data_IF_847074513561
#
_entry.id   IF_847074513561
#
_cell.length_a   1.000
_cell.length_b   1.000
_cell.length_c   1.000
_cell.angle_alpha   90.00
_cell.angle_beta   90.00
_cell.angle_gamma   90.00
#
_symmetry.space_group_name_H-M   'P 1'
#
loop_
_entity.id
_entity.type
_entity.pdbx_description
1 polymer ?
#
# COMPACT_ATOMS: atom_id res chain seq x y z
N UNK A 1 -11.83 13.64 23.54
CA UNK A 1 -12.14 13.04 21.85
C UNK A 1 -10.43 13.12 20.97
N UNK A 2 -9.95 12.50 21.10
CA UNK A 2 -8.75 12.64 19.86
C UNK A 2 -9.48 13.44 18.60
N UNK A 3 -8.34 13.79 17.87
CA UNK A 3 -9.07 14.25 16.39
C UNK A 3 -8.50 13.23 15.28
N UNK A 4 -9.67 13.19 14.97
CA UNK A 4 -9.32 11.69 13.57
C UNK A 4 -8.41 12.50 13.11
N UNK A 5 -7.33 11.71 11.79
CA UNK A 5 -6.56 11.47 11.49
C UNK A 5 -6.46 12.12 9.93
N UNK A 6 -7.76 13.02 9.60
CA UNK A 6 -7.73 13.48 8.51
C UNK A 6 -7.71 13.14 7.42
N UNK A 7 -8.23 12.13 7.22
CA UNK A 7 -8.11 10.94 5.40
C UNK A 7 -9.14 11.53 4.75
N UNK A 8 -8.35 12.15 3.66
CA UNK A 8 -8.92 12.57 2.76
C UNK A 8 -9.91 11.84 1.42
N UNK A 9 -9.03 10.38 0.92
CA UNK A 9 -9.74 9.36 0.33
C UNK A 9 -9.19 8.17 0.40
N UNK A 10 -9.93 7.05 0.09
CA UNK A 10 -8.65 5.89 -0.42
C UNK A 10 -8.29 6.11 -1.50
N UNK A 11 -6.92 5.64 -1.59
CA UNK A 11 -6.08 5.24 -2.57
C UNK A 11 -5.65 4.17 -3.39
N UNK A 12 -5.83 3.06 -2.60
CA UNK A 12 -5.70 1.97 -3.14
C UNK A 12 -6.18 0.72 -2.03
N UNK A 13 -6.50 -0.27 -2.84
CA UNK A 13 -6.24 -1.36 -2.06
C UNK A 13 -5.57 -2.63 -2.53
N UNK A 14 -4.52 -3.65 -2.04
CA UNK A 14 -3.46 -4.26 -2.32
C UNK A 14 -3.96 -5.63 -2.04
N UNK A 15 -3.90 -6.70 -2.85
CA UNK A 15 -3.95 -8.12 -2.63
C UNK A 15 -2.80 -8.47 -2.97
N UNK A 16 -2.02 -9.50 -2.04
CA UNK A 16 -0.78 -10.35 -2.76
C UNK A 16 -1.25 -11.51 -3.16
N UNK A 17 -0.79 -11.75 -4.37
CA UNK A 17 -1.12 -13.19 -5.18
C UNK A 17 0.20 -14.12 -5.01
N UNK A 18 0.32 -15.30 -5.56
CA UNK A 18 1.36 -16.32 -5.78
C UNK A 18 2.30 -15.64 -7.14
N UNK A 19 0.65 -16.25 -8.27
CA UNK A 19 1.56 -15.19 -9.50
C UNK A 19 0.10 -14.02 -10.01
N UNK A 20 0.52 -13.11 -10.87
CA UNK A 20 -0.60 -12.32 -11.02
C UNK A 20 -1.83 -12.64 -12.13
N UNK A 21 -1.61 -13.82 -12.61
CA UNK A 21 -2.09 -14.37 -13.72
C UNK A 21 -2.98 -14.88 -13.20
N UNK A 22 -3.27 -15.99 -11.91
CA UNK A 22 -4.10 -16.00 -11.07
C UNK A 22 -5.19 -15.59 -10.64
N UNK A 23 -4.83 -14.38 -10.87
CA UNK A 23 -6.01 -13.15 -10.38
C UNK A 23 -6.33 -12.62 -11.81
N UNK A 24 -5.23 -12.08 -12.25
CA UNK A 24 -5.42 -11.01 -13.32
C UNK A 24 -6.98 -11.32 -14.17
N UNK A 25 -7.37 -12.46 -14.71
CA UNK A 25 -8.43 -12.88 -15.64
C UNK A 25 -9.82 -12.97 -14.92
N UNK A 26 -9.47 -13.08 -13.31
CA UNK A 26 -10.59 -12.80 -12.68
C UNK A 26 -11.33 -11.14 -12.56
N UNK A 27 -10.19 -10.46 -12.23
CA UNK A 27 -10.61 -9.10 -11.74
C UNK A 27 -10.36 -8.39 -13.00
N UNK A 28 -10.23 -8.39 -14.41
CA UNK A 28 -10.69 -7.91 -15.55
C UNK A 28 -11.50 -8.44 -16.29
N UNK A 29 -11.55 -10.10 -16.25
CA UNK A 29 -12.63 -10.11 -17.26
C UNK A 29 -14.19 -10.33 -16.38
N UNK A 30 -14.35 -10.96 -15.52
CA UNK A 30 -15.27 -10.73 -14.59
C UNK A 30 -15.50 -9.79 -13.81
N UNK A 31 -14.55 -8.82 -13.28
CA UNK A 31 -15.05 -7.72 -12.60
C UNK A 31 -14.88 -6.74 -12.71
N UNK A 32 -14.46 -6.72 -13.95
CA UNK A 32 -14.23 -5.54 -15.30
C UNK A 32 -13.27 -4.29 -14.95
N UNK A 33 -12.59 -5.03 -14.43
CA UNK A 33 -11.47 -3.94 -13.98
C UNK A 33 -10.59 -3.27 -14.85
N UNK A 34 -9.68 -2.42 -15.04
CA UNK A 34 -8.63 -2.14 -16.35
C UNK A 34 -7.38 -1.60 -15.67
N UNK A 35 -6.42 -2.67 -16.56
CA UNK A 35 -5.04 -2.35 -15.92
C UNK A 35 -4.43 -0.98 -16.57
N UNK A 36 -3.85 -0.18 -15.19
CA UNK A 36 -3.40 0.93 -15.80
C UNK A 36 -1.81 1.19 -16.05
N UNK A 37 -1.51 0.23 -15.47
CA UNK A 37 0.21 0.10 -15.12
C UNK A 37 0.63 -1.02 -14.94
N UNK A 38 2.24 -1.81 -15.22
CA UNK A 38 2.45 -2.54 -14.30
C UNK A 38 4.03 -1.96 -14.07
N UNK A 39 4.48 -2.62 -12.69
CA UNK A 39 5.56 -2.24 -12.07
C UNK A 39 6.39 -3.28 -11.15
N UNK A 40 7.70 -3.38 -11.28
CA UNK A 40 8.84 -4.02 -10.69
C UNK A 40 9.69 -3.44 -9.45
N UNK A 41 9.82 -3.42 -8.76
CA UNK A 41 10.32 -3.56 -7.12
C UNK A 41 11.74 -4.13 -7.09
N UNK A 42 12.91 -4.04 -7.49
CA UNK A 42 13.97 -5.11 -7.21
C UNK A 42 14.18 -4.93 -5.40
N UNK A 43 14.33 -3.87 -4.93
CA UNK A 43 14.73 -3.95 -3.91
C UNK A 43 14.34 -4.04 -2.43
N UNK A 44 12.51 -4.31 -2.69
CA UNK A 44 11.52 -4.46 -2.02
C UNK A 44 11.40 -6.72 -2.42
N UNK A 45 11.44 -6.73 -3.58
CA UNK A 45 11.09 -8.09 -4.64
C UNK A 45 9.61 -8.18 -4.73
N UNK A 46 8.93 -7.02 -5.42
CA UNK A 46 8.07 -7.61 -5.91
C UNK A 46 7.52 -7.16 -7.57
N UNK A 47 6.84 -7.44 -7.87
CA UNK A 47 5.79 -7.08 -9.06
C UNK A 47 4.87 -6.77 -9.13
N UNK A 48 4.47 -6.29 -9.47
CA UNK A 48 2.90 -5.70 -9.47
C UNK A 48 2.11 -5.39 -10.67
N UNK A 49 0.42 -5.32 -10.70
CA UNK A 49 -0.43 -4.42 -11.65
C UNK A 49 -1.50 -3.33 -10.99
N UNK A 50 -1.18 -2.24 -11.22
CA UNK A 50 -1.98 -1.59 -11.04
C UNK A 50 -3.36 -1.39 -12.08
N UNK A 51 -4.66 -1.56 -11.35
CA UNK A 51 -6.15 -1.64 -11.63
C UNK A 51 -6.62 -0.50 -11.20
N UNK A 52 -7.44 0.28 -12.31
CA UNK A 52 -8.62 0.69 -12.33
C UNK A 52 -9.89 -0.01 -12.09
N UNK A 53 -10.30 0.60 -11.02
CA UNK A 53 -12.04 -0.31 -10.20
C UNK A 53 -13.25 0.31 -11.33
N UNK A 54 -14.05 -0.34 -12.21
CA UNK A 54 -15.07 0.41 -12.52
C UNK A 54 -16.43 1.20 -11.62
N UNK A 55 -16.78 2.60 -12.77
CA UNK A 55 -17.31 3.26 -11.51
C UNK A 55 -15.85 4.75 -11.15
N UNK A 56 -14.76 4.78 -11.51
CA UNK A 56 -13.56 5.31 -11.29
C UNK A 56 -13.57 6.19 -9.90
N UNK A 57 -13.85 5.17 -9.10
CA UNK A 57 -13.20 5.97 -7.65
C UNK A 57 -12.13 4.70 -7.17
N UNK A 58 -10.90 5.01 -6.71
CA UNK A 58 -9.86 4.02 -6.20
C UNK A 58 -9.63 3.00 -7.25
N UNK A 59 -8.45 2.84 -7.02
CA UNK A 59 -7.34 2.12 -7.39
C UNK A 59 -7.19 0.25 -6.87
N UNK A 60 -7.05 -0.79 -7.46
CA UNK A 60 -6.38 -1.98 -7.10
C UNK A 60 -5.38 -2.30 -7.49
N UNK A 61 -4.14 -2.64 -6.47
CA UNK A 61 -3.21 -2.71 -6.74
C UNK A 61 -3.10 -4.23 -6.37
N UNK A 62 -2.19 -5.28 -7.69
CA UNK A 62 -2.26 -6.83 -7.00
C UNK A 62 -0.53 -7.24 -7.08
N UNK A 63 -0.25 -7.81 -6.23
CA UNK A 63 1.27 -7.97 -6.18
C UNK A 63 1.82 -9.14 -5.96
N UNK A 64 2.74 -9.98 -6.78
CA UNK A 64 3.51 -11.22 -6.71
C UNK A 64 4.99 -10.99 -6.60
N UNK A 65 5.51 -11.96 -5.69
CA UNK A 65 6.72 -12.37 -5.88
C UNK A 65 7.86 -11.85 -6.88
N UNK A 66 8.58 -11.20 -6.79
CA UNK A 66 9.60 -11.31 -8.07
C UNK A 66 10.97 -12.08 -8.39
N UNK A 67 11.23 -12.73 -7.20
CA UNK A 67 11.94 -14.10 -7.11
C UNK A 67 11.87 -14.68 -5.66
N UNK A 68 13.01 -15.51 -5.54
CA UNK A 68 12.55 -16.29 -4.47
C UNK A 68 13.18 -15.88 -3.00
N UNK A 69 13.94 -14.59 -3.24
CA UNK A 69 14.38 -13.89 -1.96
C UNK A 69 12.77 -12.74 -1.48
N UNK A 70 11.96 -13.04 -2.36
CA UNK A 70 11.23 -11.46 -1.54
C UNK A 70 10.34 -11.92 -0.54
N UNK A 71 10.45 -10.94 0.61
CA UNK A 71 9.33 -11.07 1.52
C UNK A 71 8.47 -11.34 1.63
N UNK A 72 7.21 -11.29 0.26
CA UNK A 72 6.12 -11.90 0.02
C UNK A 72 5.78 -13.19 0.01
N UNK A 73 6.88 -14.06 -0.06
CA UNK A 73 7.11 -15.48 0.59
C UNK A 73 6.43 -15.69 1.45
N UNK A 74 6.83 -15.08 2.64
CA UNK A 74 6.38 -15.50 4.47
C UNK A 74 5.10 -14.97 4.32
N UNK A 75 4.19 -13.94 3.81
CA UNK A 75 3.00 -13.45 3.85
C UNK A 75 2.22 -14.41 2.74
N UNK A 76 2.36 -15.01 1.78
CA UNK A 76 2.00 -16.15 1.24
C UNK A 76 1.70 -17.24 1.80
N UNK A 77 3.16 -17.55 2.56
CA UNK A 77 2.94 -19.06 3.16
C UNK A 77 2.77 -19.05 4.45
N UNK A 78 2.25 -17.91 5.46
CA UNK A 78 1.42 -17.84 6.55
C UNK A 78 -0.06 -17.44 6.57
N UNK A 79 -0.36 -16.53 5.36
CA UNK A 79 -1.71 -16.17 5.18
C UNK A 79 -2.31 -16.73 3.92
N UNK A 80 -1.72 -17.01 3.12
CA UNK A 80 -2.43 -17.44 1.69
C UNK A 80 -2.43 -15.97 0.67
N UNK A 81 -2.81 -16.09 -0.26
CA UNK A 81 -3.26 -14.98 -1.31
C UNK A 81 -4.04 -14.19 -0.51
N UNK A 82 -3.94 -12.80 -0.69
CA UNK A 82 -5.41 -12.59 0.33
C UNK A 82 -4.74 -10.64 0.32
N UNK A 83 -5.65 -10.27 1.29
CA UNK A 83 -5.65 -9.03 1.38
C UNK A 83 -4.51 -8.43 2.29
N UNK A 84 -3.22 -7.66 1.44
CA UNK A 84 -1.92 -7.07 1.82
C UNK A 84 -2.14 -5.77 2.49
N UNK A 85 -2.34 -4.78 2.01
CA UNK A 85 -2.48 -3.70 2.88
C UNK A 85 -3.76 -2.91 1.88
N UNK A 86 -4.08 -1.95 2.98
CA UNK A 86 -5.34 -0.39 2.53
C UNK A 86 -4.48 0.96 2.63
N UNK A 87 -4.44 1.92 1.49
CA UNK A 87 -3.71 2.78 1.64
C UNK A 87 -4.86 4.04 1.39
N UNK A 88 -4.49 5.17 2.25
CA UNK A 88 -5.37 5.71 2.37
C UNK A 88 -4.04 7.59 2.61
N UNK A 89 -5.10 8.21 1.07
CA UNK A 89 -4.54 10.11 1.45
C UNK A 89 -4.81 10.48 2.67
N UNK A 90 -3.85 11.11 3.63
CA UNK A 90 -4.37 12.16 4.15
C UNK A 90 -3.68 13.66 4.22
N UNK A 91 -4.75 14.71 4.59
CA UNK A 91 -4.23 16.18 4.70
C UNK A 91 -2.98 16.59 5.42
N UNK A 92 -2.16 15.79 6.24
CA UNK A 92 -1.64 15.91 6.98
C UNK A 92 -0.75 14.61 7.96
N UNK A 93 0.60 14.49 7.42
CA UNK A 93 1.25 13.17 8.01
C UNK A 93 1.53 12.83 9.83
N UNK A 94 1.97 14.01 9.87
CA UNK A 94 2.58 14.40 11.72
C UNK A 94 0.92 14.94 11.99
N UNK A 95 -0.04 15.45 12.02
CA UNK A 95 -1.41 15.15 12.19
C UNK A 95 -2.03 13.62 12.25
N UNK A 96 -1.76 12.62 11.42
CA UNK A 96 -2.34 11.71 11.12
C UNK A 96 -1.42 10.55 12.04
N UNK A 97 -0.06 10.92 12.21
CA UNK A 97 0.65 10.45 12.91
C UNK A 97 0.62 10.20 14.64
N UNK A 98 0.04 11.76 14.80
CA UNK A 98 -0.11 11.69 16.50
C UNK A 98 -1.54 11.55 16.73
N UNK A 99 -2.87 11.74 16.01
CA UNK A 99 -4.09 10.77 16.06
C UNK A 99 -3.85 9.17 16.16
N UNK A 100 -3.09 8.61 15.80
CA UNK A 100 -2.81 7.43 15.59
C UNK A 100 -2.59 6.84 17.10
N UNK A 101 -1.33 8.00 17.38
CA UNK A 101 -0.37 7.69 18.97
C UNK A 101 -1.64 7.67 20.38
N UNK A 102 -2.49 9.52 20.05
CA UNK A 102 -3.39 9.81 20.84
C UNK A 102 -4.44 8.48 21.05
N UNK A 103 -4.77 7.59 19.82
CA UNK A 103 -5.55 6.32 20.25
C UNK A 103 -5.06 5.25 20.87
N UNK A 104 -3.79 5.19 20.84
CA UNK A 104 -2.92 4.67 22.11
C UNK A 104 -2.40 3.56 21.45
N UNK A 105 -1.93 3.56 19.92
CA UNK A 105 -1.04 3.13 18.94
C UNK A 105 -0.13 3.67 18.56
N UNK A 106 1.49 2.80 18.51
CA UNK A 106 2.36 3.09 18.45
C UNK A 106 2.44 3.34 16.55
N UNK A 107 2.97 4.22 16.27
CA UNK A 107 2.89 4.36 14.40
C UNK A 107 3.96 3.55 13.75
N UNK A 108 4.14 2.58 13.44
CA UNK A 108 5.03 1.39 12.73
C UNK A 108 6.07 2.35 11.72
N UNK A 109 7.34 2.59 12.26
CA UNK A 109 8.38 2.96 11.55
C UNK A 109 8.36 4.35 11.69
N UNK A 110 7.27 4.96 12.82
CA UNK A 110 7.16 6.45 12.67
C UNK A 110 6.51 7.12 10.89
N UNK A 111 6.76 8.69 11.36
CA UNK A 111 7.29 8.91 10.04
C UNK A 111 7.92 9.12 8.95
N UNK A 112 8.02 8.33 7.64
CA UNK A 112 9.03 8.22 7.05
C UNK A 112 8.75 9.17 5.96
N UNK A 113 9.69 10.17 5.70
CA UNK A 113 10.22 11.08 4.50
C UNK A 113 11.02 10.18 3.28
N UNK A 114 10.49 10.69 1.76
CA UNK A 114 11.21 10.53 0.97
C UNK A 114 11.35 11.73 -0.01
N UNK A 115 11.92 11.80 -1.46
CA UNK A 115 11.31 12.92 -1.91
C UNK A 115 9.99 13.10 -2.84
N UNK A 116 9.26 13.60 -2.09
CA UNK A 116 7.29 14.22 -2.67
C UNK A 116 6.49 13.39 -1.64
N UNK A 117 7.29 12.76 -1.01
CA UNK A 117 6.25 11.33 -0.36
C UNK A 117 6.54 11.54 1.51
N UNK A 118 5.83 11.49 1.89
CA UNK A 118 5.70 11.32 3.50
C UNK A 118 4.58 10.40 3.78
N UNK A 119 4.77 8.98 4.72
CA UNK A 119 3.45 8.18 4.89
C UNK A 119 4.15 7.61 6.38
N UNK A 120 3.21 6.96 7.19
CA UNK A 120 2.97 6.47 8.84
C UNK A 120 1.76 4.91 8.31
N UNK A 121 2.35 4.02 9.04
CA UNK A 121 1.72 2.76 9.14
C UNK A 121 0.80 2.38 10.59
N UNK A 122 -0.27 1.75 10.67
CA UNK A 122 -0.81 0.82 11.82
C UNK A 122 -0.50 -0.54 11.22
N UNK A 123 0.48 -1.54 12.06
CA UNK A 123 0.88 -2.47 12.16
C UNK A 123 -0.56 -3.38 12.10
N UNK A 124 -0.57 -4.60 11.38
CA UNK A 124 -2.02 -5.90 11.48
C UNK A 124 -1.81 -6.49 12.54
N UNK A 125 -0.93 -6.44 13.68
CA UNK A 125 -1.30 -6.84 15.27
C UNK A 125 -2.19 -5.77 16.12
N UNK A 126 -2.11 -4.42 15.92
CA UNK A 126 -2.91 -3.15 16.05
C UNK A 126 -3.93 -3.17 15.52
N UNK A 127 -4.46 -3.30 14.55
CA UNK A 127 -5.76 -3.11 13.50
C UNK A 127 -6.67 -4.35 13.35
N UNK A 128 -6.57 -5.66 13.80
CA UNK A 128 -6.92 -6.85 13.62
C UNK A 128 -6.38 -7.53 12.56
N UNK A 129 -5.63 -7.30 11.94
CA UNK A 129 -5.17 -8.11 10.84
C UNK A 129 -4.71 -7.58 9.24
N UNK A 130 -5.04 -5.91 9.45
CA UNK A 130 -4.91 -5.42 8.14
C UNK A 130 -3.80 -4.24 8.24
N UNK A 131 -2.69 -4.37 6.79
CA UNK A 131 -1.76 -3.30 7.05
C UNK A 131 -2.74 -1.82 6.66
N UNK A 132 -2.50 -1.39 7.67
CA UNK A 132 -2.91 0.44 6.89
C UNK A 132 -1.94 1.59 6.51
N UNK A 133 -1.73 1.75 5.49
CA UNK A 133 -0.75 2.77 4.61
C UNK A 133 -1.86 4.29 4.72
N UNK A 134 -0.67 5.16 5.49
CA UNK A 134 -1.46 6.46 5.67
C UNK A 134 -0.22 7.63 4.38
N UNK A 135 -0.41 8.15 3.64
CA UNK A 135 0.69 8.81 3.01
C UNK A 135 -0.25 10.34 2.72
N UNK A 136 1.36 11.34 2.41
CA UNK A 136 0.64 12.87 1.52
C UNK A 136 1.90 12.71 0.36
N UNK A 137 1.48 13.60 -0.33
CA UNK A 137 2.55 13.71 -1.04
C UNK A 137 2.75 15.16 -0.62
N UNK A 138 4.11 15.36 -0.46
CA UNK A 138 4.67 16.63 -0.35
C UNK A 138 5.33 17.03 -1.49
N UNK A 139 4.95 18.79 -1.69
CA UNK A 139 5.37 19.35 -3.19
C UNK A 139 6.60 18.84 -3.55
N UNK A 140 6.83 17.76 -4.53
CA UNK A 140 7.79 18.23 -5.06
C UNK A 140 7.79 19.10 -6.13
N UNK A 141 8.48 20.11 -6.43
CA UNK A 141 7.97 20.84 -7.59
C UNK A 141 8.65 20.38 -9.29
N UNK A 142 7.60 20.25 -9.67
CA UNK A 142 7.09 20.27 -11.04
C UNK A 142 7.74 19.14 -11.74
N UNK A 143 7.32 17.93 -11.72
CA UNK A 143 7.29 16.65 -12.95
C UNK A 143 6.06 16.39 -13.47
N UNK A 144 5.46 16.91 -14.78
CA UNK A 144 4.50 16.37 -15.38
C UNK A 144 4.22 15.11 -14.83
N UNK A 145 2.86 14.85 -14.71
CA UNK A 145 2.40 13.05 -14.73
C UNK A 145 2.33 12.36 -15.65
N UNK A 146 4.13 11.68 -15.53
CA UNK A 146 4.21 11.03 -16.53
C UNK A 146 4.32 9.45 -15.40
N UNK A 147 4.04 9.08 -15.45
CA UNK A 147 4.68 7.37 -14.54
C UNK A 147 4.49 8.14 -13.03
N UNK A 148 3.32 7.91 -12.67
CA UNK A 148 3.09 7.47 -10.46
C UNK A 148 4.13 5.92 -10.73
N UNK A 149 5.14 6.06 -10.53
CA UNK A 149 5.47 5.12 -10.03
C UNK A 149 5.13 4.57 -8.25
N UNK A 150 4.08 3.70 -8.82
CA UNK A 150 3.02 3.43 -7.37
C UNK A 150 4.26 2.32 -6.97
N UNK A 151 5.54 2.11 -6.80
CA UNK A 151 6.68 1.33 -6.48
C UNK A 151 6.95 2.12 -5.11
N UNK A 152 6.57 2.59 -3.95
CA UNK A 152 7.40 2.84 -2.80
C UNK A 152 7.77 1.89 -2.56
N UNK A 153 8.74 1.82 -1.92
CA UNK A 153 9.18 0.55 -1.17
C UNK A 153 8.72 0.68 0.19
N UNK A 154 7.74 -0.56 0.46
CA UNK A 154 7.35 -0.88 1.36
C UNK A 154 8.66 -1.61 2.18
N UNK A 155 9.47 -0.94 2.72
CA UNK A 155 10.41 -1.44 4.17
C UNK A 155 9.41 -2.23 4.84
N UNK A 156 9.64 -3.07 4.92
CA UNK A 156 8.81 -4.12 6.15
C UNK A 156 9.79 -4.23 7.04
N UNK A 157 10.17 -3.92 7.97
CA UNK A 157 11.20 -4.64 8.79
C UNK A 157 10.33 -5.21 9.79
N UNK A 158 10.33 -6.31 9.29
CA UNK A 158 9.54 -7.28 10.38
C UNK A 158 11.04 -7.26 11.88
N UNK A 159 10.70 -6.76 12.55
CA UNK A 159 10.82 -6.68 13.94
C UNK A 159 10.23 -8.51 14.08
N UNK A 160 11.16 -9.28 13.86
CA UNK A 160 10.22 -10.82 14.79
C UNK A 160 10.89 -10.50 16.34
N UNK A 161 10.21 -10.56 16.67
CA UNK A 161 9.52 -11.61 18.12
C UNK A 161 8.63 -12.41 18.11
#
# INVERSE_FOLDING_TARGET
MPEDMGIKRLDHVCWAVRKLEDALPFLTGLMGMTVEGRFEDPEVGFRGVGLRVPGGTGHFELLEPLDETSYLHRFLDERGPGLHHVTFEVEDIDRAADSIKAFGIEPMGGVRRTHGWAETFIHPADSGGVLFQFFVEEEAHEHPHEDRDVSHPHEYEEHSD
#
